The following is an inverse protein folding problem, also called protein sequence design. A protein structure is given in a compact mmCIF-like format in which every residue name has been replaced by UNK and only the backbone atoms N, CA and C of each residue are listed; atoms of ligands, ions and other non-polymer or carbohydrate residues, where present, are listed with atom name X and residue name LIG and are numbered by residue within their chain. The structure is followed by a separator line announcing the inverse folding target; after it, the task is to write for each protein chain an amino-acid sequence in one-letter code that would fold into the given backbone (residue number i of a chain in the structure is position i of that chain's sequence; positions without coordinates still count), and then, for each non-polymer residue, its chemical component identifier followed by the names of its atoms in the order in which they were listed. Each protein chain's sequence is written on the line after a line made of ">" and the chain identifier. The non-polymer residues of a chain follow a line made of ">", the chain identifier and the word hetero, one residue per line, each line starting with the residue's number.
data_IF_729725707609
#
_entry.id   IF_729725707609
#
_cell.length_a   1.000
_cell.length_b   1.000
_cell.length_c   1.000
_cell.angle_alpha   90.00
_cell.angle_beta   90.00
_cell.angle_gamma   90.00
#
_symmetry.space_group_name_H-M   'P 1'
#
loop_
_entity.id
_entity.type
_entity.pdbx_description
1 polymer ?
#
# COMPACT_ATOMS: atom_id res chain seq x y z
N UNK A 1 20.36 3.42 -22.01
CA UNK A 1 18.78 3.96 -22.40
C UNK A 1 19.02 5.17 -23.18
N UNK A 2 18.43 5.16 -24.03
CA UNK A 2 18.19 5.99 -25.30
C UNK A 2 17.79 7.15 -24.61
N UNK A 3 18.49 8.74 -25.17
CA UNK A 3 17.85 9.47 -24.79
C UNK A 3 16.37 9.94 -25.28
N UNK A 4 15.43 8.84 -25.95
CA UNK A 4 14.33 8.91 -26.27
C UNK A 4 13.36 8.89 -25.09
N UNK A 5 13.60 7.08 -24.25
CA UNK A 5 13.23 6.75 -22.69
C UNK A 5 13.22 7.83 -22.09
N UNK A 6 14.45 8.97 -21.60
CA UNK A 6 14.16 9.73 -20.51
C UNK A 6 13.57 11.13 -21.06
N UNK A 7 13.56 11.59 -22.05
CA UNK A 7 12.52 12.39 -22.36
C UNK A 7 10.83 12.13 -22.38
N UNK A 8 10.63 10.91 -22.23
CA UNK A 8 9.53 10.34 -22.26
C UNK A 8 9.16 10.18 -21.10
N UNK A 9 9.99 9.67 -20.06
CA UNK A 9 9.60 9.69 -18.69
C UNK A 9 9.43 10.80 -18.04
N UNK A 10 10.42 11.70 -18.26
CA UNK A 10 10.01 13.53 -18.10
C UNK A 10 8.68 13.60 -18.36
N UNK A 11 8.09 13.68 -19.53
CA UNK A 11 6.88 14.23 -19.67
C UNK A 11 6.02 13.66 -18.98
N UNK A 12 5.92 12.43 -18.81
CA UNK A 12 4.99 11.18 -18.04
C UNK A 12 5.14 11.78 -16.85
N UNK A 13 6.26 12.39 -15.81
CA UNK A 13 6.57 13.00 -14.69
C UNK A 13 5.24 13.68 -14.66
N UNK A 14 5.85 14.86 -15.37
CA UNK A 14 4.79 16.21 -15.32
C UNK A 14 3.71 16.00 -15.19
N UNK A 15 3.27 15.10 -16.15
CA UNK A 15 1.86 15.18 -16.64
C UNK A 15 0.96 14.36 -15.15
N UNK A 16 1.72 13.89 -14.27
CA UNK A 16 1.50 12.74 -13.18
C UNK A 16 1.44 13.78 -12.02
N UNK A 17 2.85 15.09 -12.09
CA UNK A 17 2.86 16.09 -10.99
C UNK A 17 1.43 16.83 -11.18
N UNK A 18 1.11 17.68 -12.29
CA UNK A 18 0.17 18.07 -12.66
C UNK A 18 -1.24 17.43 -12.16
N UNK A 19 -1.29 16.17 -12.19
CA UNK A 19 -2.94 15.64 -12.07
C UNK A 19 -2.42 15.41 -10.54
N UNK A 20 -1.75 15.44 -9.64
CA UNK A 20 -1.45 15.12 -8.65
C UNK A 20 -2.87 14.69 -7.49
N UNK A 21 -3.26 16.06 -7.49
CA UNK A 21 -4.71 16.52 -6.25
C UNK A 21 -5.88 15.43 -7.06
N UNK A 22 -5.74 14.84 -8.23
CA UNK A 22 -6.95 14.81 -8.62
C UNK A 22 -6.74 13.12 -9.23
N UNK A 23 -5.45 12.79 -8.63
CA UNK A 23 -5.39 11.18 -9.40
C UNK A 23 -5.39 10.42 -8.12
N UNK A 24 -6.63 9.20 -8.14
CA UNK A 24 -6.47 8.41 -7.19
C UNK A 24 -5.26 7.43 -7.04
N UNK A 25 -5.55 6.73 -5.55
CA UNK A 25 -3.83 6.04 -4.98
C UNK A 25 -4.07 4.77 -6.38
N UNK A 26 -4.91 4.38 -6.71
CA UNK A 26 -5.45 3.06 -7.65
C UNK A 26 -4.80 3.65 -8.78
N UNK A 27 -4.81 5.00 -9.07
CA UNK A 27 -4.25 5.41 -10.57
C UNK A 27 -3.27 5.04 -10.63
N UNK A 28 -2.64 6.03 -9.75
CA UNK A 28 -0.72 6.70 -9.55
C UNK A 28 -0.47 5.54 -9.77
N UNK A 29 -0.82 4.13 -9.22
CA UNK A 29 -0.26 2.95 -9.05
C UNK A 29 -0.26 1.77 -9.70
N UNK A 30 -1.43 2.67 -10.80
CA UNK A 30 -2.00 1.96 -12.31
C UNK A 30 -2.70 0.76 -11.93
N UNK A 31 -3.36 0.56 -10.89
CA UNK A 31 -4.00 -0.65 -10.74
C UNK A 31 -5.22 -0.75 -10.50
N UNK A 32 -6.50 -1.35 -10.27
CA UNK A 32 -7.39 -1.71 -10.47
C UNK A 32 -8.00 -1.67 -8.49
N UNK A 33 -9.34 -0.56 -8.35
CA UNK A 33 -9.65 -0.78 -7.15
C UNK A 33 -10.02 -2.07 -6.07
N UNK A 34 -10.07 -3.24 -6.73
CA UNK A 34 -10.19 -4.60 -6.62
C UNK A 34 -8.85 -5.46 -6.41
N UNK A 35 -7.75 -4.69 -6.51
CA UNK A 35 -6.39 -5.31 -6.51
C UNK A 35 -6.47 -5.27 -4.92
N UNK A 36 -5.66 -6.80 -4.74
CA UNK A 36 -4.87 -7.63 -3.48
C UNK A 36 -3.73 -6.66 -2.73
N UNK A 37 -3.13 -6.32 -1.56
CA UNK A 37 -1.91 -6.13 -1.33
C UNK A 37 -0.73 -6.67 -1.70
N UNK A 38 -0.80 -8.02 -2.34
CA UNK A 38 0.16 -8.79 -3.25
C UNK A 38 0.31 -8.09 -4.98
N UNK A 39 -0.92 -7.42 -4.98
CA UNK A 39 -0.98 -6.70 -6.66
C UNK A 39 -0.52 -5.05 -6.64
N UNK A 40 -0.88 -4.59 -5.33
CA UNK A 40 -0.85 -3.30 -4.69
C UNK A 40 1.07 -3.41 -4.23
N UNK A 41 1.57 -3.98 -3.77
CA UNK A 41 2.97 -4.54 -3.95
C UNK A 41 3.79 -4.43 -4.69
N UNK A 42 3.56 -5.35 -5.83
CA UNK A 42 3.86 -5.62 -7.27
C UNK A 42 4.03 -4.50 -7.77
N UNK A 43 2.71 -3.69 -8.36
CA UNK A 43 2.64 -2.89 -8.75
C UNK A 43 3.23 -1.29 -8.49
N UNK A 44 3.78 -1.36 -6.78
CA UNK A 44 4.37 -0.34 -6.62
C UNK A 44 5.79 -0.35 -6.63
N UNK A 45 6.47 -1.65 -6.58
CA UNK A 45 7.76 -1.79 -7.00
C UNK A 45 8.42 -1.32 -8.81
N UNK A 46 7.41 -2.19 -9.48
CA UNK A 46 7.40 -2.15 -11.05
C UNK A 46 7.67 -0.45 -11.35
N UNK A 47 6.51 0.58 -10.41
CA UNK A 47 6.67 2.19 -11.26
C UNK A 47 7.64 2.65 -9.87
N UNK A 48 7.88 2.29 -8.81
CA UNK A 48 9.16 2.74 -8.02
C UNK A 48 10.46 2.44 -8.80
N UNK A 49 10.57 1.58 -9.05
CA UNK A 49 11.90 1.03 -9.86
C UNK A 49 11.84 1.78 -11.62
N UNK A 50 11.08 2.66 -12.33
CA UNK A 50 10.73 3.08 -12.90
C UNK A 50 10.83 4.67 -13.01
N UNK A 51 10.36 5.45 -11.95
CA UNK A 51 10.33 6.76 -11.27
C UNK A 51 11.14 6.80 -10.51
N UNK A 52 12.57 6.21 -9.75
CA UNK A 52 12.99 6.21 -8.88
C UNK A 52 13.97 7.69 -8.75
N UNK A 53 13.64 8.30 -8.39
CA UNK A 53 14.95 9.73 -7.98
C UNK A 53 16.30 10.02 -8.33
N UNK A 54 17.13 8.80 -7.82
CA UNK A 54 17.96 8.74 -8.55
C UNK A 54 18.23 8.49 -9.87
N UNK A 55 17.44 8.03 -10.78
CA UNK A 55 17.79 8.47 -11.87
C UNK A 55 17.56 9.60 -13.07
N UNK A 56 16.99 10.56 -12.07
CA UNK A 56 17.00 11.73 -12.73
C UNK A 56 17.96 12.61 -11.95
N UNK A 57 18.70 11.99 -11.24
CA UNK A 57 19.43 13.08 -10.16
C UNK A 57 20.34 13.68 -11.18
N UNK A 58 21.10 13.06 -12.21
CA UNK A 58 22.19 13.65 -13.40
C UNK A 58 21.66 14.37 -14.28
N UNK A 59 20.35 14.41 -13.92
CA UNK A 59 19.42 15.91 -15.16
C UNK A 59 19.67 17.05 -14.69
N UNK A 60 20.29 18.27 -15.09
CA UNK A 60 19.94 19.75 -14.93
C UNK A 60 19.23 20.16 -14.62
N UNK A 61 18.19 20.06 -14.41
CA UNK A 61 16.75 20.67 -14.36
C UNK A 61 16.28 20.20 -13.08
N UNK A 62 15.95 21.27 -12.26
CA UNK A 62 15.36 21.34 -11.07
C UNK A 62 13.77 21.27 -11.02
N UNK A 63 12.99 21.72 -12.04
CA UNK A 63 11.39 21.80 -11.79
C UNK A 63 11.33 20.21 -12.19
N UNK A 64 12.16 19.56 -13.07
CA UNK A 64 11.72 18.41 -13.03
C UNK A 64 12.33 17.46 -11.83
N UNK A 65 13.11 17.39 -11.21
CA UNK A 65 13.59 16.15 -10.10
C UNK A 65 12.39 16.91 -8.66
N UNK A 66 11.97 18.07 -9.09
CA UNK A 66 10.90 18.49 -7.65
C UNK A 66 10.14 17.72 -8.36
N UNK A 67 9.32 17.90 -9.04
CA UNK A 67 8.34 16.85 -10.18
C UNK A 67 8.19 15.38 -9.43
N UNK A 68 9.66 14.66 -9.57
CA UNK A 68 9.53 13.34 -10.20
C UNK A 68 9.95 13.09 -8.29
N UNK A 69 10.10 13.65 -7.29
CA UNK A 69 10.08 13.70 -5.66
C UNK A 69 8.39 13.66 -5.26
N UNK A 70 7.52 14.64 -6.17
CA UNK A 70 6.72 14.88 -5.78
C UNK A 70 5.64 13.89 -6.28
N UNK A 71 6.00 13.13 -6.95
CA UNK A 71 5.02 11.70 -7.91
C UNK A 71 5.87 10.42 -7.13
N UNK A 72 6.57 10.41 -6.61
CA UNK A 72 7.18 9.16 -6.03
C UNK A 72 6.77 9.60 -4.66
N UNK A 73 6.87 10.68 -3.81
CA UNK A 73 6.30 10.47 -2.49
C UNK A 73 4.97 10.01 -2.56
N UNK A 74 4.04 10.63 -3.27
CA UNK A 74 2.63 10.08 -3.89
C UNK A 74 2.28 8.80 -3.43
N UNK A 75 3.17 8.33 -4.81
CA UNK A 75 3.31 6.52 -4.71
C UNK A 75 3.57 6.27 -3.78
N UNK A 76 4.35 6.90 -2.79
CA UNK A 76 4.52 5.93 -1.60
C UNK A 76 3.95 5.91 -0.60
N UNK A 77 2.93 6.80 -0.63
CA UNK A 77 1.97 7.36 0.27
C UNK A 77 0.70 6.19 -0.19
N UNK A 78 0.60 6.46 -1.39
CA UNK A 78 -0.85 5.61 -2.25
C UNK A 78 -0.14 3.89 -1.42
N UNK A 79 0.94 3.61 -1.71
CA UNK A 79 1.44 1.92 -1.58
C UNK A 79 1.11 1.89 0.40
N UNK A 80 1.31 2.95 0.60
CA UNK A 80 1.35 2.42 2.70
C UNK A 80 -0.24 2.58 2.65
N UNK A 81 -1.29 3.34 2.04
CA UNK A 81 -2.75 3.53 2.10
C UNK A 81 -3.13 1.95 1.96
N UNK A 82 -2.64 1.87 0.85
CA UNK A 82 -3.38 0.91 -0.09
C UNK A 82 -2.70 -0.81 0.68
N UNK A 83 -1.89 -0.84 0.92
CA UNK A 83 -1.34 -2.00 1.75
C UNK A 83 -1.89 -2.18 3.00
N UNK A 84 -1.92 -1.25 3.44
CA UNK A 84 -3.05 -1.16 4.86
C UNK A 84 -5.05 -1.12 5.19
N UNK A 85 -5.57 -2.64 5.05
CA UNK A 85 -6.65 -2.70 5.03
C UNK A 85 -7.84 -1.70 5.85
N UNK A 86 -6.83 -1.11 6.59
CA UNK A 86 -7.78 -0.41 7.19
C UNK A 86 -7.65 1.56 6.73
N UNK A 87 -6.33 1.78 6.02
CA UNK A 87 -6.20 2.59 5.56
C UNK A 87 -7.11 2.54 4.39
N UNK A 88 -6.86 1.97 3.86
CA UNK A 88 -7.51 1.40 2.56
C UNK A 88 -9.37 1.66 2.77
N UNK A 89 -10.17 0.96 3.30
CA UNK A 89 -11.46 1.16 3.66
C UNK A 89 -11.75 2.57 4.02
N UNK A 90 -10.55 3.29 4.90
CA UNK A 90 -10.99 4.68 5.03
C UNK A 90 -10.43 5.80 3.72
N UNK A 91 -9.72 5.53 3.10
CA UNK A 91 -9.22 6.19 1.65
C UNK A 91 -10.66 5.71 0.20
N UNK A 92 -11.00 4.46 0.70
CA UNK A 92 -12.11 4.28 -0.67
C UNK A 92 -13.37 4.67 0.11
N UNK A 93 -13.74 5.26 1.71
CA UNK A 93 -15.14 5.64 1.65
C UNK A 93 -14.56 7.22 1.45
N UNK A 94 -13.62 8.02 1.16
CA UNK A 94 -13.09 9.20 1.23
C UNK A 94 -13.58 8.94 -0.57
N UNK A 95 -12.98 8.18 -0.87
CA UNK A 95 -13.11 8.11 -2.64
C UNK A 95 -14.56 8.35 -3.21
N UNK A 96 -15.43 7.70 -2.67
CA UNK A 96 -16.80 7.88 -2.86
C UNK A 96 -17.04 9.50 -2.78
N UNK A 97 -16.69 10.53 -1.92
CA UNK A 97 -17.11 11.78 -1.53
C UNK A 97 -16.17 12.47 -2.32
N UNK A 98 -15.48 12.26 -3.23
CA UNK A 98 -14.37 12.55 -3.78
C UNK A 98 -13.36 12.90 -3.68
N UNK A 99 -13.03 12.68 -2.60
CA UNK A 99 -11.26 12.72 -2.07
C UNK A 99 -10.83 11.62 -2.30
N UNK A 100 -9.63 12.56 -3.11
CA UNK A 100 -8.59 11.61 -3.82
C UNK A 100 -7.41 11.16 -3.23
N UNK A 101 -7.14 11.65 -1.48
CA UNK A 101 -5.72 11.85 -1.03
C UNK A 101 -6.30 12.03 0.30
N UNK A 102 -5.66 10.98 1.60
CA UNK A 102 -5.89 11.14 2.79
C UNK A 102 -4.97 11.85 3.07
N UNK A 103 -5.29 13.04 4.10
CA UNK A 103 -4.78 13.62 5.65
C UNK A 103 -3.70 12.80 5.92
N UNK A 104 -2.39 14.11 6.83
CA UNK A 104 -1.32 12.86 7.46
C UNK A 104 -1.89 12.69 8.84
N UNK A 105 -3.46 13.31 9.29
CA UNK A 105 -3.76 12.89 10.34
C UNK A 105 -4.59 11.64 10.19
N UNK A 106 -5.28 11.31 9.29
CA UNK A 106 -5.98 10.52 8.49
C UNK A 106 -5.71 8.65 8.75
N UNK A 107 -3.85 8.97 8.01
CA UNK A 107 -2.50 8.24 7.78
C UNK A 107 -1.98 7.93 9.16
N UNK A 108 -2.23 8.94 10.10
CA UNK A 108 -1.17 8.23 11.70
C UNK A 108 -2.61 7.51 12.72
N UNK A 109 -2.54 6.71 12.13
CA UNK A 109 -3.33 5.53 13.10
C UNK A 109 -2.31 5.09 14.29
N UNK A 110 -3.07 5.34 15.75
CA UNK A 110 -2.42 4.52 16.66
C UNK A 110 -2.15 3.18 16.96
N UNK A 111 -1.37 2.60 16.91
CA UNK A 111 -1.32 0.98 17.19
C UNK A 111 -2.25 0.53 18.22
N UNK A 112 -2.92 -0.90 18.16
CA UNK A 112 -3.69 -1.14 19.31
C UNK A 112 -2.48 -2.15 20.14
N UNK A 113 -3.44 -2.55 21.26
CA UNK A 113 -1.96 -3.25 21.75
C UNK A 113 -1.71 -4.57 21.52
N UNK A 114 -2.11 -5.10 20.43
CA UNK A 114 -1.85 -6.44 19.96
C UNK A 114 -0.65 -5.67 18.94
N UNK A 115 -1.22 -5.21 18.06
CA UNK A 115 -0.27 -4.43 17.29
C UNK A 115 1.09 -3.78 17.64
N UNK A 116 1.30 -3.46 18.96
CA UNK A 116 2.59 -2.96 19.44
C UNK A 116 3.12 -4.14 20.03
N UNK A 117 2.89 -5.37 20.21
CA UNK A 117 3.60 -6.47 20.18
C UNK A 117 3.85 -7.24 19.25
N UNK A 118 3.68 -6.86 17.98
CA UNK A 118 4.48 -7.00 16.27
C UNK A 118 5.04 -5.80 16.08
N UNK A 119 6.61 -6.55 15.91
CA UNK A 119 7.95 -5.50 15.81
C UNK A 119 7.66 -5.39 14.41
N UNK A 120 7.17 -6.30 13.53
CA UNK A 120 7.49 -6.08 12.05
C UNK A 120 6.24 -5.24 11.27
N UNK A 121 6.36 -3.93 10.51
CA UNK A 121 5.28 -3.77 9.93
C UNK A 121 4.73 -4.69 8.81
N UNK A 122 5.34 -5.10 8.62
CA UNK A 122 4.64 -6.63 7.28
C UNK A 122 3.92 -7.72 8.15
N UNK A 123 4.55 -8.05 9.10
CA UNK A 123 3.61 -8.66 10.42
C UNK A 123 1.88 -8.25 10.71
N UNK A 124 2.43 -7.03 10.90
CA UNK A 124 1.05 -6.22 11.28
C UNK A 124 0.02 -6.16 10.26
N UNK A 125 0.72 -5.31 8.66
CA UNK A 125 -0.55 -5.83 8.07
C UNK A 125 -1.02 -7.17 7.66
N UNK A 126 -0.38 -8.14 7.98
CA UNK A 126 -1.03 -9.53 7.90
C UNK A 126 -1.89 -9.94 9.02
N UNK A 127 -1.83 -9.45 10.25
CA UNK A 127 -2.38 -9.01 11.21
C UNK A 127 -4.06 -8.54 11.04
N UNK A 128 -3.79 -7.42 10.49
CA UNK A 128 -5.05 -6.28 10.26
C UNK A 128 -6.14 -7.51 9.11
N UNK A 129 -5.18 -7.29 7.84
CA UNK A 129 -6.23 -8.36 7.19
C UNK A 129 -6.58 -9.52 7.35
N UNK A 130 -5.55 -10.43 7.96
CA UNK A 130 -6.57 -11.76 8.82
C UNK A 130 -7.31 -11.76 9.60
N UNK A 131 -7.54 -10.17 10.62
CA UNK A 131 -8.69 -10.09 11.72
C UNK A 131 -9.92 -9.93 10.69
N UNK A 132 -9.76 -8.91 9.56
CA UNK A 132 -10.80 -8.34 8.31
C UNK A 132 -11.64 -9.73 7.92
N UNK A 133 -10.62 -10.28 7.47
CA UNK A 133 -11.24 -10.76 6.60
C UNK A 133 -11.66 -12.21 7.66
N UNK A 134 -11.57 -12.89 8.96
CA UNK A 134 -11.64 -13.52 9.74
C UNK A 134 -13.28 -13.50 10.35
N UNK A 135 -13.51 -11.28 10.47
CA UNK A 135 -14.75 -11.34 10.76
C UNK A 135 -15.45 -10.93 9.90
N UNK A 136 -15.40 -11.22 8.15
CA UNK A 136 -15.94 -11.29 7.07
C UNK A 136 -16.52 -12.76 6.87
N UNK A 137 -15.90 -13.61 7.23
CA UNK A 137 -16.06 -15.20 7.22
C UNK A 137 -15.14 -16.02 6.26
N UNK A 138 -14.63 -14.95 5.87
CA UNK A 138 -13.30 -15.38 4.86
C UNK A 138 -12.19 -16.02 5.35
N UNK A 139 -12.45 -17.12 5.93
CA UNK A 139 -11.60 -17.86 6.80
C UNK A 139 -10.41 -18.69 6.36
N UNK A 140 -10.43 -18.59 4.86
CA UNK A 140 -9.40 -19.32 4.01
C UNK A 140 -8.21 -18.13 3.58
N UNK A 141 -8.54 -16.94 3.37
CA UNK A 141 -8.08 -15.59 3.66
C UNK A 141 -6.94 -15.03 4.01
N UNK A 142 -8.17 -15.66 5.62
CA UNK A 142 -7.76 -15.09 6.62
C UNK A 142 -6.50 -15.65 7.37
N UNK A 143 -6.53 -17.27 7.05
CA UNK A 143 -5.86 -18.94 7.39
C UNK A 143 -4.27 -18.11 6.79
N UNK A 144 -4.29 -18.00 5.54
CA UNK A 144 -3.25 -17.55 3.94
C UNK A 144 -2.62 -16.07 4.73
N UNK A 145 -2.96 -15.14 5.95
CA UNK A 145 -2.91 -13.89 6.10
C UNK A 145 -2.02 -14.21 7.20
N UNK A 146 -2.67 -15.29 8.55
CA UNK A 146 -1.88 -15.71 9.43
C UNK A 146 -0.77 -16.24 9.15
N UNK A 147 -1.08 -17.62 8.26
CA UNK A 147 0.30 -18.16 7.88
C UNK A 147 1.69 -16.98 7.33
N UNK A 148 1.30 -16.17 6.43
CA UNK A 148 2.34 -15.16 6.08
C UNK A 148 3.00 -14.37 7.21
N UNK A 149 1.73 -13.57 8.37
CA UNK A 149 2.26 -13.09 9.28
C UNK A 149 3.06 -13.59 10.15
N UNK A 150 2.91 -15.25 10.26
CA UNK A 150 3.84 -16.22 11.42
C UNK A 150 5.31 -16.38 10.62
N UNK A 151 5.11 -16.49 9.02
CA UNK A 151 6.60 -16.27 8.31
C UNK A 151 7.09 -15.18 8.75
N UNK A 152 6.99 -14.02 9.22
CA UNK A 152 7.44 -13.10 9.08
C UNK A 152 7.83 -12.81 10.21
N UNK A 153 6.60 -13.27 11.40
CA UNK A 153 7.25 -12.79 12.74
C UNK A 153 6.27 -13.45 13.88
N UNK A 154 6.94 -14.66 14.34
CA UNK A 154 5.95 -15.22 15.36
C UNK A 154 5.75 -14.60 16.36
N UNK A 155 4.14 -14.24 16.74
CA UNK A 155 3.73 -13.09 17.88
C UNK A 155 2.35 -14.03 18.31
N UNK A 156 2.24 -13.55 19.91
CA UNK A 156 1.28 -14.14 20.12
C UNK A 156 -0.37 -13.30 19.84
N UNK A 157 -0.08 -12.59 19.42
CA UNK A 157 -1.45 -11.79 18.43
C UNK A 157 -1.67 -12.80 16.91
N UNK A 158 -0.82 -13.12 16.43
CA UNK A 158 -0.93 -13.61 15.34
C UNK A 158 -1.27 -15.53 15.37
N UNK A 159 -0.36 -15.57 16.18
CA UNK A 159 -0.77 -16.98 16.60
C UNK A 159 -2.08 -17.30 16.85
N UNK A 160 -2.76 -16.37 18.16
CA UNK A 160 -4.15 -16.53 18.69
C UNK A 160 -5.21 -16.45 17.39
N UNK A 161 -5.01 -15.57 16.56
CA UNK A 161 -5.93 -15.25 15.33
C UNK A 161 -6.13 -16.78 14.77
N UNK A 162 -4.45 -17.28 14.22
CA UNK A 162 -4.15 -18.36 13.60
C UNK A 162 -5.28 -19.40 14.14
N UNK A 163 -5.06 -19.92 15.44
CA UNK A 163 -5.50 -20.94 16.21
C UNK A 163 -7.37 -20.34 15.95
N UNK A 164 -7.70 -19.29 15.88
CA UNK A 164 -9.02 -19.18 15.76
C UNK A 164 -9.88 -19.24 14.51
N UNK A 165 -8.92 -19.09 13.64
CA UNK A 165 -8.86 -19.03 12.20
C UNK A 165 -9.52 -20.76 12.19
N UNK A 166 -8.29 -21.89 12.61
CA UNK A 166 -8.14 -23.00 12.61
C UNK A 166 -9.30 -23.70 13.35
N UNK A 167 -9.61 -23.08 14.21
CA UNK A 167 -11.14 -24.02 14.80
C UNK A 167 -12.34 -23.82 14.15
N UNK A 168 -12.69 -22.50 13.69
CA UNK A 168 -13.93 -21.88 12.79
C UNK A 168 -13.94 -22.80 11.61
N UNK A 169 -12.65 -23.07 10.44
CA UNK A 169 -12.58 -24.16 9.62
C UNK A 169 -12.77 -25.37 10.13
N UNK A 170 -12.36 -25.79 11.21
CA UNK A 170 -12.60 -27.09 11.44
C UNK A 170 -14.37 -27.33 12.10
N UNK A 171 -14.95 -26.72 12.23
CA UNK A 171 -16.47 -26.61 12.48
C UNK A 171 -17.25 -26.27 11.49
N UNK A 172 -16.47 -26.43 9.99
CA UNK A 172 -17.67 -26.30 8.76
C UNK A 172 -17.43 -27.84 8.24
#
# INVERSE_FOLDING_TARGET
>A
MSKSGMGELVSEVAHLNDQLDTTSYYAILDIDQGCDYIGVRDAFYARAQRFHPDRFVILENEPVKKAVYSVYKRMTEAYQVLTDPQLRAAYDAGLAEGQFRLSSEQRSRRLDADERQVSNPFARIYLRSGRQKFERGDLNGAWIDCELGLSVEETPPLRNLHVAVVRALAGR
#
